data_IF_896295890523
#
_entry.id   IF_896295890523
#
_cell.length_a   1.000
_cell.length_b   1.000
_cell.length_c   1.000
_cell.angle_alpha   90.00
_cell.angle_beta   90.00
_cell.angle_gamma   90.00
#
_symmetry.space_group_name_H-M   'P 1'
#
loop_
_entity.id
_entity.type
_entity.pdbx_description
1 polymer ?
#
# COMPACT_ATOMS: atom_id res chain seq x y z
N UNK A 1 4.10 17.91 -0.27
CA UNK A 1 5.53 17.87 -0.03
C UNK A 1 6.43 17.92 -1.23
N UNK A 2 6.82 18.93 -1.68
CA UNK A 2 7.66 18.59 -3.04
C UNK A 2 9.01 18.38 -2.86
N UNK A 3 9.54 17.32 -2.96
CA UNK A 3 11.01 16.44 -2.84
C UNK A 3 11.87 17.28 -3.53
N UNK A 4 12.95 18.13 -3.29
CA UNK A 4 13.37 19.21 -3.98
C UNK A 4 14.64 18.01 -4.64
N UNK A 5 14.41 18.00 -6.46
CA UNK A 5 15.18 17.19 -6.27
C UNK A 5 16.84 17.45 -6.80
N UNK A 6 17.31 18.46 -6.12
CA UNK A 6 18.53 19.10 -7.05
C UNK A 6 19.96 18.41 -5.94
N UNK A 7 19.53 17.68 -4.91
CA UNK A 7 19.96 17.26 -3.87
C UNK A 7 19.94 15.65 -4.03
N UNK A 8 19.29 14.95 -4.31
CA UNK A 8 19.12 13.44 -4.15
C UNK A 8 20.41 13.00 -5.22
N UNK A 9 21.32 12.34 -4.45
CA UNK A 9 22.20 10.51 -4.98
C UNK A 9 21.33 10.22 -6.30
N UNK A 10 22.51 9.34 -6.86
CA UNK A 10 21.83 8.88 -8.31
C UNK A 10 20.51 7.27 -8.35
N UNK A 11 20.92 7.06 -6.78
CA UNK A 11 20.45 5.97 -6.57
C UNK A 11 18.95 6.49 -5.21
N UNK A 12 18.91 8.03 -4.87
CA UNK A 12 17.41 8.33 -4.49
C UNK A 12 16.96 8.64 -5.72
N UNK A 13 17.02 8.97 -6.51
CA UNK A 13 16.49 9.70 -7.93
C UNK A 13 15.74 8.67 -8.22
N UNK A 14 16.25 7.46 -8.60
CA UNK A 14 15.66 6.05 -9.44
C UNK A 14 14.66 5.66 -7.83
N UNK A 15 14.77 5.82 -6.78
CA UNK A 15 13.83 5.31 -6.27
C UNK A 15 12.56 6.21 -6.34
N UNK A 16 12.69 7.89 -6.48
CA UNK A 16 11.77 8.81 -6.45
C UNK A 16 10.89 8.84 -7.90
N UNK A 17 11.52 8.06 -8.97
CA UNK A 17 11.02 7.81 -10.18
C UNK A 17 10.04 6.99 -10.03
N UNK A 18 10.57 5.64 -9.39
CA UNK A 18 9.75 4.28 -9.13
C UNK A 18 8.63 4.75 -8.58
N UNK A 19 8.87 5.75 -7.19
CA UNK A 19 7.35 5.99 -6.72
C UNK A 19 6.35 7.30 -7.48
N UNK A 20 7.06 7.85 -8.29
CA UNK A 20 5.91 8.59 -9.02
C UNK A 20 5.63 7.56 -10.17
N UNK A 21 6.33 6.85 -10.92
CA UNK A 21 5.37 5.60 -11.41
C UNK A 21 4.65 5.45 -10.55
N UNK A 22 4.77 4.65 -9.95
CA UNK A 22 3.70 3.61 -9.12
C UNK A 22 2.69 4.77 -8.92
N UNK A 23 2.51 6.09 -7.99
CA UNK A 23 1.59 7.02 -8.04
C UNK A 23 0.65 7.51 -9.19
N UNK A 24 1.29 7.40 -10.45
CA UNK A 24 0.55 7.46 -11.98
C UNK A 24 -0.53 6.31 -11.90
N UNK A 25 0.73 5.28 -11.61
CA UNK A 25 0.23 4.19 -12.12
C UNK A 25 -1.18 3.85 -10.96
N UNK A 26 -1.34 4.10 -9.36
CA UNK A 26 -2.09 4.36 -8.61
C UNK A 26 -3.71 5.22 -9.39
N UNK A 27 -3.13 6.15 -9.94
CA UNK A 27 -3.77 7.32 -9.96
C UNK A 27 -4.48 7.09 -11.21
N UNK A 28 -4.19 6.55 -12.40
CA UNK A 28 -4.46 6.15 -13.44
C UNK A 28 -5.73 4.83 -13.46
N UNK A 29 -5.19 3.91 -12.45
CA UNK A 29 -6.06 3.06 -12.04
C UNK A 29 -7.13 3.22 -11.04
N UNK A 30 -7.36 4.53 -10.48
CA UNK A 30 -8.64 4.90 -10.14
C UNK A 30 -9.05 5.74 -10.55
N UNK A 31 -8.95 6.35 -12.17
CA UNK A 31 -9.31 6.91 -12.95
C UNK A 31 -10.26 5.71 -14.15
N UNK A 32 -9.63 5.06 -14.52
CA UNK A 32 -10.27 4.02 -15.24
C UNK A 32 -11.40 2.89 -14.26
N UNK A 33 -11.42 3.02 -13.19
CA UNK A 33 -12.27 2.62 -12.48
C UNK A 33 -11.48 0.75 -12.32
N UNK A 34 -10.71 0.71 -12.55
CA UNK A 34 -9.37 -0.70 -12.19
C UNK A 34 -9.06 -0.55 -11.17
N UNK A 35 -9.30 -1.68 -9.81
CA UNK A 35 -8.44 -1.20 -8.66
C UNK A 35 -7.11 -1.65 -8.63
N UNK A 36 -6.31 -0.72 -7.70
CA UNK A 36 -5.26 -0.93 -7.77
C UNK A 36 -4.90 -2.36 -7.68
N UNK A 37 -3.80 -3.23 -7.87
CA UNK A 37 -3.65 -4.37 -7.52
C UNK A 37 -3.71 -4.25 -5.53
N UNK A 38 -4.10 -5.15 -5.23
CA UNK A 38 -4.10 -5.46 -3.94
C UNK A 38 -3.04 -6.72 -3.30
N UNK A 39 -2.45 -6.66 -1.89
CA UNK A 39 -2.08 -7.47 -1.39
C UNK A 39 -2.83 -8.63 -1.30
N UNK A 40 -2.80 -9.58 -1.29
CA UNK A 40 -3.49 -10.86 -1.66
C UNK A 40 -3.18 -11.70 -0.49
N UNK A 41 -3.49 -12.17 1.07
CA UNK A 41 -3.42 -13.14 1.68
C UNK A 41 -4.60 -14.28 1.83
N UNK A 42 -3.72 -15.05 2.16
CA UNK A 42 -4.44 -16.62 2.70
C UNK A 42 -5.39 -16.15 3.89
N UNK A 43 -6.72 -16.29 3.76
CA UNK A 43 -7.56 -16.10 5.10
C UNK A 43 -6.76 -16.16 5.89
N UNK A 44 -6.24 -17.10 6.47
CA UNK A 44 -5.80 -17.82 7.77
C UNK A 44 -4.52 -16.62 8.12
N UNK A 45 -3.95 -16.33 7.34
CA UNK A 45 -2.74 -15.27 7.38
C UNK A 45 -3.20 -13.71 7.86
N UNK A 46 -4.55 -13.22 6.67
CA UNK A 46 -5.40 -11.85 7.42
C UNK A 46 -6.23 -12.09 8.27
N UNK A 47 -6.70 -13.10 9.11
CA UNK A 47 -7.27 -13.14 10.40
C UNK A 47 -5.99 -13.01 11.42
N UNK A 48 -4.91 -13.73 11.19
CA UNK A 48 -3.72 -13.24 11.85
C UNK A 48 -3.57 -12.22 12.20
N UNK A 49 -3.40 -11.40 10.89
CA UNK A 49 -2.74 -10.03 10.94
C UNK A 49 -4.08 -8.79 11.43
N UNK A 50 -5.19 -9.46 11.49
CA UNK A 50 -6.12 -8.24 11.61
C UNK A 50 -6.30 -8.91 13.54
N UNK A 51 -6.35 -9.78 13.81
CA UNK A 51 -6.09 -10.12 15.19
C UNK A 51 -4.62 -9.20 16.29
N UNK A 52 -3.57 -9.59 15.66
CA UNK A 52 -2.50 -8.77 16.06
C UNK A 52 -2.60 -7.16 15.61
N UNK A 53 -3.16 -6.46 14.67
CA UNK A 53 -3.56 -5.45 14.61
C UNK A 53 -4.36 -4.41 15.78
N UNK A 54 -5.40 -5.34 15.79
CA UNK A 54 -6.69 -4.73 17.21
C UNK A 54 -6.05 -5.33 18.60
N UNK A 55 -5.39 -5.99 18.60
CA UNK A 55 -4.26 -6.02 20.09
C UNK A 55 -3.27 -4.92 20.11
N UNK A 56 -2.93 -4.65 19.19
CA UNK A 56 -1.84 -3.79 19.57
C UNK A 56 -2.41 -2.20 19.35
N UNK A 57 -3.34 -1.90 18.60
CA UNK A 57 -4.13 -0.89 18.63
C UNK A 57 -4.81 -0.42 19.48
N UNK A 58 -5.23 -1.56 20.22
CA UNK A 58 -6.58 -1.51 21.28
C UNK A 58 -7.94 -1.31 20.71
N UNK A 59 -8.17 -1.96 19.49
CA UNK A 59 -9.09 -1.77 18.60
C UNK A 59 -9.29 -0.93 17.96
N UNK A 60 -8.68 0.33 18.08
CA UNK A 60 -8.83 1.54 17.41
C UNK A 60 -8.35 1.20 15.72
N UNK A 61 -7.69 0.22 15.19
CA UNK A 61 -7.02 0.05 13.41
C UNK A 61 -8.44 -1.28 12.88
N UNK A 62 -9.33 -0.38 12.24
CA UNK A 62 -10.49 -0.24 11.47
C UNK A 62 -9.94 -0.69 9.91
N UNK A 63 -10.58 -2.13 9.39
CA UNK A 63 -10.16 -1.84 7.98
C UNK A 63 -10.70 -0.75 7.31
N UNK A 64 -10.39 -0.65 6.06
CA UNK A 64 -9.20 -1.26 5.05
C UNK A 64 -8.06 -1.62 5.70
N UNK A 65 -7.07 -2.45 6.09
CA UNK A 65 -5.73 -2.66 6.20
C UNK A 65 -5.01 -2.42 5.10
N UNK A 66 -3.92 -1.29 5.57
CA UNK A 66 -3.00 -1.23 4.53
C UNK A 66 -1.54 -1.57 5.03
N UNK A 67 -0.75 -2.17 3.66
CA UNK A 67 0.60 -2.41 3.50
C UNK A 67 0.94 -1.53 2.58
N UNK A 68 2.20 -0.75 3.05
CA UNK A 68 2.66 0.60 2.27
C UNK A 68 1.77 0.71 1.31
N UNK A 69 0.50 1.04 2.12
CA UNK A 69 -0.15 2.36 1.38
C UNK A 69 -0.95 1.21 0.10
N UNK A 70 -1.12 -0.10 0.17
CA UNK A 70 -1.58 -1.03 -0.72
C UNK A 70 -2.51 -1.62 0.05
N UNK A 71 -3.56 -1.95 0.09
CA UNK A 71 -4.87 -2.74 0.10
C UNK A 71 -4.60 -4.48 0.68
N UNK A 72 -4.64 -4.72 1.85
CA UNK A 72 -4.60 -6.02 1.65
C UNK A 72 -5.58 -6.35 2.33
N UNK A 73 -6.28 -7.75 1.23
CA UNK A 73 -7.45 -8.21 0.93
C UNK A 73 -7.19 -9.93 1.41
N UNK A 74 -8.20 -10.64 1.77
CA UNK A 74 -7.91 -11.56 1.57
C UNK A 74 -8.91 -12.61 0.55
N UNK A 75 -8.00 -13.53 0.22
CA UNK A 75 -8.20 -14.62 -1.03
C UNK A 75 -9.20 -15.44 -0.39
N UNK A 76 -10.96 -15.75 -0.89
CA UNK A 76 -11.60 -16.18 -1.44
C UNK A 76 -11.38 -17.56 -2.34
N UNK A 77 -10.86 -18.28 -1.39
CA UNK A 77 -10.46 -19.46 -2.79
C UNK A 77 -11.82 -20.18 -2.83
#
# INVERSE_FOLDING_TARGET
MEINQMHLSRENRKVVERMRKYINYYKLAKADGRKPERIQLDVKQYEKLRKNLLTKTNGKCKPPYTLNNIPVVPVNH
#
